data_IF_359736981802
#
_entry.id   IF_359736981802
#
_cell.length_a   1.000
_cell.length_b   1.000
_cell.length_c   1.000
_cell.angle_alpha   90.00
_cell.angle_beta   90.00
_cell.angle_gamma   90.00
#
_symmetry.space_group_name_H-M   'P 1'
#
loop_
_entity.id
_entity.type
_entity.pdbx_description
1 polymer ?
#
# COMPACT_ATOMS: atom_id res chain seq x y z
N UNK A 1 4.95 -13.03 17.03
CA UNK A 1 4.22 -14.06 16.90
C UNK A 1 2.47 -13.44 15.98
N UNK A 2 2.57 -13.09 15.31
CA UNK A 2 1.47 -12.38 14.04
C UNK A 2 0.00 -13.69 14.27
N UNK A 3 -0.83 -13.19 14.38
CA UNK A 3 -1.96 -13.66 14.88
C UNK A 3 -2.82 -14.93 13.43
N UNK A 4 -3.54 -16.04 14.04
CA UNK A 4 -3.90 -17.10 13.31
C UNK A 4 -5.03 -17.13 12.26
N UNK A 5 -5.55 -15.66 12.02
CA UNK A 5 -7.39 -15.40 11.47
C UNK A 5 -6.73 -15.18 10.15
N UNK A 6 -6.67 -15.75 9.20
CA UNK A 6 -6.39 -14.97 7.84
C UNK A 6 -7.06 -16.18 6.95
N UNK A 7 -7.33 -15.92 5.21
CA UNK A 7 -7.69 -17.12 4.09
C UNK A 7 -6.33 -17.81 4.03
N UNK A 8 -5.09 -17.70 4.80
CA UNK A 8 -4.05 -18.10 3.84
C UNK A 8 -3.46 -19.36 4.60
N UNK A 9 -2.17 -19.89 4.37
CA UNK A 9 -1.54 -21.05 5.14
C UNK A 9 -0.82 -20.60 6.27
N UNK A 10 -0.58 -20.69 7.47
CA UNK A 10 -0.26 -19.57 8.88
C UNK A 10 1.29 -19.79 8.59
N UNK A 11 2.00 -18.81 8.71
CA UNK A 11 3.51 -18.45 8.57
C UNK A 11 3.58 -17.21 8.16
N UNK A 12 4.97 -16.79 7.48
CA UNK A 12 5.63 -15.33 6.90
C UNK A 12 5.57 -14.35 7.59
N UNK A 13 5.81 -13.17 7.24
CA UNK A 13 6.00 -11.81 7.96
C UNK A 13 5.32 -10.70 7.28
N UNK A 14 4.18 -10.13 8.04
CA UNK A 14 4.02 -8.87 6.95
C UNK A 14 4.79 -7.64 7.79
N UNK A 15 3.77 -6.73 7.06
CA UNK A 15 4.15 -5.74 6.40
C UNK A 15 3.08 -4.48 8.31
N UNK A 16 2.02 -5.45 8.24
CA UNK A 16 1.37 -5.23 9.28
C UNK A 16 0.47 -6.31 10.19
N UNK A 17 0.18 -5.52 11.02
CA UNK A 17 -0.42 -6.30 12.62
C UNK A 17 -1.88 -7.02 11.62
N UNK A 18 -2.59 -5.84 11.60
CA UNK A 18 -3.92 -6.07 10.42
C UNK A 18 -3.71 -6.71 8.86
N UNK A 19 -2.90 -7.48 8.53
CA UNK A 19 -2.45 -7.49 6.97
C UNK A 19 -3.77 -7.82 5.90
N UNK A 20 -4.78 -8.39 6.34
CA UNK A 20 -5.85 -8.69 5.67
C UNK A 20 -7.15 -6.88 5.80
N UNK A 21 -6.56 -5.86 6.26
CA UNK A 21 -7.30 -4.69 6.32
C UNK A 21 -6.82 -3.99 5.21
N UNK A 22 -7.53 -3.22 4.55
CA UNK A 22 -6.40 -2.24 3.23
C UNK A 22 -6.77 -1.11 4.25
N UNK A 23 -5.88 -0.61 4.66
CA UNK A 23 -5.79 1.36 5.49
C UNK A 23 -4.42 1.60 5.27
N UNK A 24 -4.15 2.33 5.45
CA UNK A 24 -2.62 3.50 5.20
C UNK A 24 -1.95 3.31 6.77
N UNK A 25 -1.97 1.77 7.18
CA UNK A 25 -1.24 1.29 8.93
C UNK A 25 0.08 1.24 7.95
N UNK A 26 0.35 0.79 6.61
CA UNK A 26 1.39 0.23 6.18
C UNK A 26 2.41 1.66 6.36
N UNK A 27 1.88 2.68 6.06
CA UNK A 27 2.94 4.24 6.47
C UNK A 27 3.34 4.40 7.83
N UNK A 28 2.38 4.00 8.48
CA UNK A 28 2.74 4.38 9.96
C UNK A 28 3.62 3.46 10.56
N UNK A 29 3.54 1.84 10.30
CA UNK A 29 4.25 1.36 10.76
C UNK A 29 6.13 1.09 10.17
N UNK A 30 5.60 1.40 8.99
CA UNK A 30 7.25 1.27 8.33
C UNK A 30 7.56 2.62 8.74
N UNK A 31 7.16 4.04 9.34
CA UNK A 31 7.86 4.91 9.60
C UNK A 31 8.27 4.64 11.63
N UNK A 32 7.12 4.28 11.88
CA UNK A 32 7.61 4.08 13.18
C UNK A 32 9.01 2.61 13.27
N UNK A 33 8.69 2.13 12.68
CA UNK A 33 9.39 0.62 13.22
C UNK A 33 9.55 0.29 14.25
N UNK A 34 8.78 -0.08 15.45
CA UNK A 34 8.34 -0.56 16.56
C UNK A 34 8.29 -1.36 16.68
N UNK A 35 7.66 -2.12 16.47
CA UNK A 35 7.40 -3.63 15.82
C UNK A 35 8.42 -3.97 15.07
N UNK A 36 9.25 -5.47 15.81
CA UNK A 36 10.34 -5.85 15.19
C UNK A 36 9.81 -7.40 14.89
N UNK A 37 8.32 -7.49 14.84
CA UNK A 37 8.04 -8.93 14.03
C UNK A 37 6.99 -8.15 13.22
N UNK A 38 7.17 -6.57 12.44
CA UNK A 38 7.09 -6.48 11.03
C UNK A 38 7.88 -6.05 10.21
N UNK A 39 7.24 -6.18 9.28
CA UNK A 39 8.89 -6.47 7.70
C UNK A 39 8.95 -4.98 7.53
N UNK A 40 9.48 -4.54 7.08
CA UNK A 40 10.43 -3.22 6.40
C UNK A 40 11.60 -3.44 5.56
N UNK A 41 11.38 -3.76 3.83
CA UNK A 41 12.31 -3.92 3.12
C UNK A 41 12.67 -2.64 3.26
N UNK A 42 14.81 -2.73 2.29
CA UNK A 42 15.01 -1.36 1.86
C UNK A 42 14.01 -0.25 0.87
N UNK A 43 13.31 -1.51 0.55
CA UNK A 43 12.51 -0.60 -1.08
C UNK A 43 11.15 0.36 0.21
N UNK A 44 10.79 -0.25 1.00
CA UNK A 44 9.68 0.80 1.75
C UNK A 44 10.40 1.43 2.40
N UNK A 45 11.63 1.20 3.50
CA UNK A 45 12.48 2.31 4.05
C UNK A 45 12.92 3.78 3.38
N UNK A 46 13.02 3.64 1.92
CA UNK A 46 13.32 4.16 0.90
C UNK A 46 12.26 5.44 0.90
N UNK A 47 10.33 5.17 0.90
CA UNK A 47 9.76 5.85 1.11
C UNK A 47 9.91 6.89 1.90
N UNK A 48 10.81 7.11 3.23
CA UNK A 48 10.77 8.03 4.54
C UNK A 48 12.08 8.55 4.38
N UNK A 49 12.97 7.87 3.31
CA UNK A 49 14.48 8.49 3.58
C UNK A 49 14.27 9.59 1.98
N UNK A 50 13.82 9.23 0.78
CA UNK A 50 13.99 10.38 -0.37
C UNK A 50 12.87 11.51 0.38
N UNK A 51 13.71 12.34 -0.32
CA UNK A 51 13.00 13.73 -0.03
C UNK A 51 12.00 13.65 -0.43
N UNK A 52 11.54 13.51 -2.13
CA UNK A 52 10.68 13.79 -3.04
C UNK A 52 9.02 12.30 -2.59
N UNK A 53 9.56 10.89 -1.83
CA UNK A 53 8.96 10.09 -1.38
C UNK A 53 8.35 10.46 -0.76
N UNK A 54 8.96 11.11 0.69
CA UNK A 54 8.21 11.00 1.99
C UNK A 54 7.31 12.00 2.00
N UNK A 55 7.18 13.07 1.10
CA UNK A 55 6.41 14.48 1.14
C UNK A 55 4.99 13.27 0.92
N UNK A 56 4.60 11.87 -0.30
CA UNK A 56 3.66 11.49 0.39
C UNK A 56 3.74 10.28 1.14
N UNK A 57 4.73 9.71 1.60
CA UNK A 57 4.78 8.72 2.44
C UNK A 57 4.22 9.40 3.92
N UNK A 58 4.93 11.01 4.56
CA UNK A 58 4.08 11.53 5.34
C UNK A 58 2.74 11.84 5.31
N UNK A 59 2.14 12.10 3.91
CA UNK A 59 0.40 12.41 3.89
C UNK A 59 -0.35 11.76 4.12
N UNK A 60 0.25 10.52 3.37
CA UNK A 60 -0.51 9.23 3.79
C UNK A 60 -0.34 8.02 5.12
N UNK A 61 0.35 8.61 6.04
CA UNK A 61 0.57 8.22 7.19
C UNK A 61 -0.57 9.08 7.96
N UNK A 62 -0.77 10.19 7.79
CA UNK A 62 -1.45 11.11 8.63
C UNK A 62 -2.89 11.22 7.91
N UNK A 63 -2.97 11.14 7.18
CA UNK A 63 -4.46 11.21 5.98
C UNK A 63 -4.76 9.53 5.34
N UNK A 64 -5.98 8.85 5.87
CA UNK A 64 -6.03 7.93 5.28
C UNK A 64 -6.89 8.19 4.33
N UNK A 65 -8.25 9.15 3.70
CA UNK A 65 -8.95 9.79 2.93
C UNK A 65 -8.12 9.81 1.73
N UNK A 66 -6.55 10.60 2.01
CA UNK A 66 -5.74 11.05 0.73
C UNK A 66 -5.16 10.07 0.44
N UNK A 67 -4.93 9.07 1.18
CA UNK A 67 -4.17 7.38 0.80
C UNK A 67 -5.34 7.09 -0.32
N UNK A 68 -6.43 6.43 0.22
CA UNK A 68 -7.73 5.81 -0.31
C UNK A 68 -7.89 6.43 -2.12
N UNK A 69 -8.13 8.17 -1.61
CA UNK A 69 -8.34 8.76 -3.22
C UNK A 69 -6.89 8.51 -4.80
N UNK A 70 -5.57 8.74 -3.47
CA UNK A 70 -4.60 8.77 -4.45
C UNK A 70 -4.20 7.29 -4.70
N UNK A 71 -4.59 6.82 -3.83
CA UNK A 71 -4.69 4.67 -4.38
C UNK A 71 -5.41 4.08 -5.72
N UNK A 72 -6.57 4.72 -5.16
CA UNK A 72 -7.95 3.99 -6.17
C UNK A 72 -7.37 4.61 -7.83
N UNK A 73 -6.57 6.12 -7.69
CA UNK A 73 -6.40 6.87 -9.00
C UNK A 73 -5.10 6.36 -9.14
N UNK A 74 -3.96 5.78 -8.93
CA UNK A 74 -3.05 4.90 -9.23
C UNK A 74 -3.17 3.58 -9.69
N UNK A 75 -3.95 2.82 -8.98
CA UNK A 75 -4.56 1.81 -9.06
C UNK A 75 -4.84 1.31 -10.51
N UNK A 76 -5.57 2.27 -10.62
CA UNK A 76 -6.62 2.61 -12.02
C UNK A 76 -5.80 2.78 -13.11
N UNK A 77 -4.90 3.47 -12.93
CA UNK A 77 -3.94 3.80 -14.03
C UNK A 77 -3.04 2.95 -14.35
N UNK A 78 -2.59 2.12 -13.08
CA UNK A 78 -1.78 0.75 -13.32
C UNK A 78 -2.49 -0.45 -13.92
N UNK A 79 -3.48 -0.72 -13.71
CA UNK A 79 -4.42 -1.76 -14.14
C UNK A 79 -4.44 -1.46 -15.55
N UNK A 80 -4.73 -0.61 -16.25
CA UNK A 80 -4.99 0.07 -17.63
C UNK A 80 -3.86 0.07 -18.63
N UNK A 81 -2.52 0.07 -17.93
CA UNK A 81 -1.36 0.65 -18.57
C UNK A 81 -0.86 -0.43 -19.53
N UNK A 82 -0.80 0.25 -20.86
CA UNK A 82 -0.65 -1.04 -22.38
C UNK A 82 -1.76 -2.24 -22.26
N UNK A 83 -2.56 -1.67 -21.78
CA UNK A 83 -3.70 -2.62 -21.75
C UNK A 83 -4.28 -2.03 -23.70
N UNK A 84 -4.85 -3.24 -24.45
CA UNK A 84 -5.80 -2.98 -25.74
C UNK A 84 -7.11 -3.13 -25.12
N UNK A 85 -7.96 -2.55 -25.33
CA UNK A 85 -9.22 -2.43 -25.34
C UNK A 85 -10.06 -2.95 -26.20
N UNK A 86 -11.60 -3.37 -25.97
CA UNK A 86 -12.53 -3.90 -27.17
C UNK A 86 -13.75 -3.40 -26.74
N UNK A 87 -14.67 -2.58 -26.66
CA UNK A 87 -13.86 -1.41 -27.56
C UNK A 87 -12.68 -0.48 -26.75
N UNK A 88 -12.32 0.13 -27.81
CA UNK A 88 -11.01 1.39 -28.12
C UNK A 88 -10.90 1.90 -26.52
N UNK A 89 -12.40 2.46 -25.84
CA UNK A 89 -12.90 3.25 -24.89
C UNK A 89 -12.62 2.61 -23.65
N UNK A 90 -12.36 1.35 -23.33
CA UNK A 90 -13.30 0.15 -22.75
C UNK A 90 -14.83 -0.12 -22.61
N UNK A 91 -14.99 -0.70 -21.81
CA UNK A 91 -16.30 -1.25 -21.44
C UNK A 91 -17.26 0.06 -20.78
N UNK A 92 -16.37 0.99 -20.17
CA UNK A 92 -16.73 2.08 -19.49
C UNK A 92 -16.24 3.24 -20.21
N UNK A 93 -17.21 3.65 -20.73
CA UNK A 93 -16.79 5.49 -21.59
C UNK A 93 -16.06 6.09 -20.00
N UNK A 94 -14.75 6.26 -20.08
CA UNK A 94 -14.25 7.60 -18.88
C UNK A 94 -14.81 8.58 -19.23
#
# INVERSE_FOLDING_TARGET
>A
MTEKDGPGAPGGQSWMVQWLKFDNSYFKDIKERRDEDLLVLPTDAVLFEDPSFKVYAEKYAENQDTFFKDYAEASAKLSNLGAKFDPPSGLLGA
#
